data_IF_847034709591
#
_entry.id   IF_847034709591
#
_cell.length_a   1.000
_cell.length_b   1.000
_cell.length_c   1.000
_cell.angle_alpha   90.00
_cell.angle_beta   90.00
_cell.angle_gamma   90.00
#
_symmetry.space_group_name_H-M   'P 1'
#
loop_
_entity.id
_entity.type
_entity.pdbx_description
1 polymer ?
#
# COMPACT_ATOMS: atom_id res chain seq x y z
N UNK A 1 -4.40 8.79 3.83
CA UNK A 1 -4.13 8.24 2.67
C UNK A 1 -2.88 7.61 2.71
N UNK A 2 -2.62 6.50 2.36
CA UNK A 2 -1.57 5.39 2.33
C UNK A 2 -0.76 5.31 1.01
N UNK A 3 0.68 6.04 1.60
CA UNK A 3 1.62 6.14 -0.31
C UNK A 3 2.46 4.93 0.15
N UNK A 4 2.63 3.56 -1.17
CA UNK A 4 3.24 2.81 -1.05
C UNK A 4 4.45 2.95 -2.06
N UNK A 5 5.83 2.60 -1.29
CA UNK A 5 6.67 2.15 -2.01
C UNK A 5 7.14 0.82 -2.57
N UNK A 6 7.18 1.07 -4.26
CA UNK A 6 7.39 -0.58 -4.73
C UNK A 6 9.23 -0.70 -4.79
N UNK A 7 9.51 -1.70 -4.81
CA UNK A 7 10.68 -2.18 -5.65
C UNK A 7 11.28 -1.36 -6.83
N UNK A 8 10.37 -0.96 -7.62
CA UNK A 8 10.67 -0.12 -8.87
C UNK A 8 11.56 1.04 -8.73
N UNK A 9 11.30 1.26 -7.21
CA UNK A 9 11.30 3.04 -6.62
C UNK A 9 10.02 3.36 -7.15
N UNK A 10 8.90 3.29 -7.79
CA UNK A 10 7.77 4.16 -7.99
C UNK A 10 7.18 3.95 -6.49
N UNK A 11 5.90 4.92 -7.16
CA UNK A 11 4.92 4.98 -5.76
C UNK A 11 3.60 4.75 -6.50
N UNK A 12 2.35 4.36 -5.65
CA UNK A 12 0.84 4.55 -5.48
C UNK A 12 0.28 5.00 -4.34
N UNK A 13 -1.02 5.63 -4.42
CA UNK A 13 -1.37 6.54 -3.47
C UNK A 13 -2.82 5.68 -3.10
N UNK A 14 -3.30 5.31 -2.20
CA UNK A 14 -4.61 4.30 -1.15
C UNK A 14 -5.06 5.01 -0.42
N UNK A 15 -6.57 4.37 -1.01
CA UNK A 15 -7.32 4.79 0.49
C UNK A 15 -7.05 4.07 1.73
N UNK A 16 -7.27 4.92 2.98
CA UNK A 16 -6.95 4.08 3.84
C UNK A 16 -7.44 2.50 4.09
N UNK A 17 -8.75 2.90 3.97
CA UNK A 17 -10.26 1.47 4.30
C UNK A 17 -9.79 0.95 3.14
N UNK A 18 -8.73 0.73 2.43
CA UNK A 18 -8.80 -0.28 1.04
C UNK A 18 -7.54 -0.95 1.74
N UNK A 19 -6.59 -0.81 2.34
CA UNK A 19 -6.01 -1.51 3.25
C UNK A 19 -6.05 -2.33 4.20
N UNK A 20 -6.06 -3.95 3.93
CA UNK A 20 -6.36 -4.96 5.35
C UNK A 20 -5.35 -4.88 6.01
N UNK A 21 -3.97 -5.23 5.39
CA UNK A 21 -2.77 -5.63 5.98
C UNK A 21 -1.32 -5.30 5.22
N UNK A 22 -0.90 -4.58 6.27
CA UNK A 22 0.89 -4.52 5.87
C UNK A 22 1.53 -5.48 6.92
N UNK A 23 2.30 -6.87 6.28
CA UNK A 23 3.28 -7.77 7.39
C UNK A 23 4.25 -7.97 6.31
N UNK A 24 4.97 -9.07 7.63
CA UNK A 24 6.12 -9.48 6.25
C UNK A 24 5.95 -11.45 5.87
N UNK A 25 5.94 -11.38 4.67
CA UNK A 25 6.13 -12.85 4.21
C UNK A 25 7.27 -14.45 4.56
N UNK A 26 6.46 -15.39 4.70
CA UNK A 26 7.63 -16.54 5.24
C UNK A 26 9.44 -16.03 4.46
N UNK A 27 9.57 -15.13 3.66
CA UNK A 27 10.68 -14.84 2.68
C UNK A 27 11.31 -13.55 3.06
N UNK A 28 10.65 -13.00 4.43
CA UNK A 28 11.13 -11.88 4.38
C UNK A 28 10.42 -10.51 3.79
N UNK A 29 9.89 -10.68 2.70
CA UNK A 29 9.60 -9.80 2.17
C UNK A 29 8.53 -8.30 2.81
N UNK A 30 8.07 -7.36 2.51
CA UNK A 30 7.22 -6.81 3.05
C UNK A 30 6.20 -6.67 2.06
N UNK A 31 4.90 -7.18 2.69
CA UNK A 31 3.76 -7.41 1.91
C UNK A 31 2.80 -6.16 1.96
N UNK A 32 1.64 -5.54 1.12
CA UNK A 32 0.78 -4.86 1.12
C UNK A 32 -0.46 -5.75 0.81
N UNK A 33 -1.64 -5.83 1.35
CA UNK A 33 -2.68 -6.81 1.44
C UNK A 33 -4.07 -5.73 1.05
N UNK A 34 -4.10 -5.29 0.33
CA UNK A 34 -5.40 -4.62 -0.21
C UNK A 34 -6.62 -5.29 -0.67
N UNK A 35 -7.66 -4.05 -0.83
CA UNK A 35 -9.13 -4.18 -1.74
C UNK A 35 -8.47 -3.74 -3.47
N UNK A 36 -9.18 -4.57 -4.26
CA UNK A 36 -8.70 -4.01 -5.73
C UNK A 36 -9.95 -2.81 -5.97
N UNK A 37 -10.00 -1.45 -7.30
CA UNK A 37 -10.77 -0.45 -7.15
C UNK A 37 -11.71 -0.79 -6.98
N UNK A 38 -12.23 -2.05 -7.96
CA UNK A 38 -13.64 -2.44 -8.08
C UNK A 38 -14.25 -3.06 -6.99
N UNK A 39 -13.73 -3.48 -6.14
CA UNK A 39 -14.20 -4.49 -4.51
C UNK A 39 -14.49 -5.37 -5.24
N UNK A 40 -13.74 -6.48 -6.18
CA UNK A 40 -13.99 -7.55 -6.44
C UNK A 40 -13.45 -9.00 -5.19
N UNK A 41 -12.15 -8.08 -4.70
CA UNK A 41 -11.62 -9.27 -3.96
C UNK A 41 -10.02 -8.41 -3.06
N UNK A 42 -9.46 -8.86 -2.37
CA UNK A 42 -8.16 -8.92 -1.61
C UNK A 42 -7.24 -9.25 -2.56
N UNK A 43 -5.97 -8.60 -2.92
CA UNK A 43 -4.54 -8.51 -3.46
C UNK A 43 -3.65 -8.44 -3.00
N UNK A 44 -2.50 -9.00 -3.12
CA UNK A 44 -1.39 -8.82 -2.63
C UNK A 44 0.01 -8.16 -3.12
N UNK A 45 0.51 -7.50 -2.86
CA UNK A 45 2.14 -7.14 -3.68
C UNK A 45 2.65 -6.69 -2.69
N UNK A 46 4.63 -7.04 -3.14
CA UNK A 46 5.54 -6.24 -2.55
C UNK A 46 5.48 -4.89 -2.30
N UNK A 47 6.18 -4.62 -1.17
CA UNK A 47 6.61 -3.01 -1.26
C UNK A 47 8.04 -2.89 -0.14
N UNK A 48 8.21 -1.57 -0.33
CA UNK A 48 9.73 -1.73 0.13
C UNK A 48 9.77 -0.81 1.56
N UNK A 49 8.26 -0.08 1.56
CA UNK A 49 7.75 0.83 2.84
C UNK A 49 6.83 1.41 2.84
N UNK A 50 6.10 2.24 3.58
CA UNK A 50 4.78 2.98 3.42
C UNK A 50 4.89 4.17 4.18
N UNK A 51 4.14 5.22 3.87
CA UNK A 51 3.41 6.46 4.70
C UNK A 51 2.50 6.80 4.95
N UNK A 52 1.98 7.19 6.42
CA UNK A 52 0.24 7.52 6.12
C UNK A 52 0.54 9.51 5.72
N UNK A 53 0.23 9.77 4.95
CA UNK A 53 0.09 11.24 4.17
C UNK A 53 -0.87 11.80 5.72
N UNK A 54 -0.20 13.10 5.75
CA UNK A 54 -1.12 14.06 6.53
C UNK A 54 -2.29 14.28 5.78
N UNK A 55 -3.28 14.49 6.78
CA UNK A 55 -4.79 15.02 6.03
C UNK A 55 -4.71 16.64 5.79
N UNK A 56 -5.19 17.12 4.59
CA UNK A 56 -5.45 18.14 4.25
C UNK A 56 -4.62 19.16 3.01
N UNK A 57 -3.55 17.71 3.22
CA UNK A 57 -2.03 17.93 2.20
C UNK A 57 -2.06 18.05 1.26
N UNK A 58 -2.02 18.61 0.34
CA UNK A 58 -1.75 18.24 -1.43
C UNK A 58 0.03 17.84 -1.51
N UNK A 59 -0.29 16.50 -1.96
CA UNK A 59 1.27 16.48 -2.72
C UNK A 59 1.70 16.43 -4.12
N UNK A 60 3.12 16.47 -4.49
CA UNK A 60 2.97 17.09 -5.73
C UNK A 60 3.79 15.20 -6.21
#
# INVERSE_FOLDING_TARGET
MIKYYYPDGSHCYRALHTTHAVYRSEDGKLIARTMRPDNSELYEFEITGFELLETGVRYE
#
